data_IF_710250867383
#
_entry.id   IF_710250867383
#
_cell.length_a   1.000
_cell.length_b   1.000
_cell.length_c   1.000
_cell.angle_alpha   90.00
_cell.angle_beta   90.00
_cell.angle_gamma   90.00
#
_symmetry.space_group_name_H-M   'P 1'
#
loop_
_entity.id
_entity.type
_entity.pdbx_description
1 polymer ?
#
# COMPACT_ATOMS: atom_id res chain seq x y z
N UNK A 1 7.82 -13.93 13.61
CA UNK A 1 7.24 -12.65 13.77
C UNK A 1 6.31 -12.54 12.91
N UNK A 2 5.03 -11.82 13.61
CA UNK A 2 3.81 -10.79 12.30
C UNK A 2 4.64 -10.44 11.23
N UNK A 3 4.23 -10.38 10.01
CA UNK A 3 4.20 -9.34 9.24
C UNK A 3 3.40 -8.01 9.46
N UNK A 4 4.24 -7.36 9.50
CA UNK A 4 3.49 -5.40 9.99
C UNK A 4 4.24 -4.51 9.04
N UNK A 5 5.11 -4.50 8.19
CA UNK A 5 4.85 -3.28 7.46
C UNK A 5 4.42 -3.91 5.81
N UNK A 6 3.41 -2.47 5.63
CA UNK A 6 3.20 -2.78 4.01
C UNK A 6 3.51 -1.29 3.34
N UNK A 7 5.15 -1.92 2.77
CA UNK A 7 5.75 -0.73 2.21
C UNK A 7 5.24 -0.34 1.43
N UNK A 8 4.76 1.03 0.50
CA UNK A 8 5.27 1.54 -0.78
C UNK A 8 6.51 2.02 -1.30
N UNK A 9 6.90 1.40 -1.54
CA UNK A 9 8.64 1.96 -2.20
C UNK A 9 8.32 2.15 -3.73
N UNK A 10 8.17 3.87 -3.87
CA UNK A 10 8.29 3.81 -5.55
C UNK A 10 9.51 4.51 -6.52
N UNK A 11 10.74 4.26 -5.79
CA UNK A 11 11.78 4.17 -6.05
C UNK A 11 12.06 3.14 -7.36
N UNK A 12 12.61 3.65 -8.54
CA UNK A 12 12.83 2.55 -9.63
C UNK A 12 13.58 0.93 -9.22
N UNK A 13 13.76 -0.04 -9.67
CA UNK A 13 14.90 -1.20 -8.91
C UNK A 13 16.10 -0.70 -9.52
N UNK A 14 16.01 -0.19 -11.03
CA UNK A 14 17.43 0.09 -11.33
C UNK A 14 18.08 1.46 -11.41
N UNK A 15 17.45 2.29 -10.37
CA UNK A 15 17.94 3.76 -9.85
C UNK A 15 18.42 3.41 -8.16
N UNK A 16 17.46 2.66 -7.69
CA UNK A 16 18.04 1.91 -6.46
C UNK A 16 18.13 0.62 -6.35
N UNK A 17 18.61 0.04 -6.58
CA UNK A 17 19.28 -1.57 -6.45
C UNK A 17 19.30 -1.72 -5.15
N UNK A 18 20.80 -1.29 -4.43
CA UNK A 18 20.88 -1.63 -3.06
C UNK A 18 19.60 -1.43 -2.39
N UNK A 19 18.50 -0.66 -2.21
CA UNK A 19 17.33 -0.30 -1.50
C UNK A 19 16.50 -1.32 -1.85
N UNK A 20 16.04 -2.15 -3.31
CA UNK A 20 15.47 -3.17 -3.13
C UNK A 20 16.19 -4.35 -2.60
N UNK A 21 17.65 -4.70 -2.82
CA UNK A 21 17.80 -5.57 -1.76
C UNK A 21 17.86 -5.86 -0.50
N UNK A 22 17.82 -5.11 0.04
CA UNK A 22 17.12 -4.75 1.61
C UNK A 22 15.90 -4.25 2.05
N UNK A 23 15.45 -4.53 1.12
CA UNK A 23 13.47 -4.27 1.15
C UNK A 23 13.46 -6.23 0.77
N UNK A 24 13.70 -6.68 0.19
CA UNK A 24 13.78 -8.42 -0.21
C UNK A 24 14.46 -9.02 0.89
N UNK A 25 15.57 -8.37 1.58
CA UNK A 25 15.91 -9.09 2.51
C UNK A 25 15.06 -8.85 4.03
N UNK A 26 14.48 -8.10 4.32
CA UNK A 26 13.41 -8.27 4.61
C UNK A 26 12.00 -8.65 4.67
N UNK A 27 12.01 -9.40 4.13
CA UNK A 27 10.59 -10.32 3.56
C UNK A 27 9.70 -10.82 4.88
N UNK A 28 10.80 -11.74 5.93
CA UNK A 28 10.17 -12.02 6.86
C UNK A 28 8.89 -11.01 8.09
N UNK A 29 9.22 -9.23 7.72
CA UNK A 29 8.64 -8.46 8.40
C UNK A 29 7.82 -7.84 7.59
N UNK A 30 7.70 -7.94 5.90
CA UNK A 30 7.04 -7.22 5.04
C UNK A 30 5.34 -8.18 4.83
N UNK A 31 4.37 -7.00 5.61
CA UNK A 31 3.20 -7.39 5.06
C UNK A 31 2.91 -7.45 3.82
N UNK A 32 3.81 -6.66 2.94
CA UNK A 32 3.20 -7.14 1.51
C UNK A 32 4.20 -5.70 1.12
N UNK A 33 4.14 -5.38 -0.32
CA UNK A 33 5.19 -4.65 -1.41
C UNK A 33 3.88 -3.93 -1.79
N UNK A 34 4.18 -2.56 -2.03
CA UNK A 34 3.19 -1.89 -3.08
C UNK A 34 4.08 -1.64 -4.30
N UNK A 35 3.78 -2.27 -5.51
CA UNK A 35 4.45 -2.15 -6.87
C UNK A 35 3.75 -0.75 -7.27
N UNK A 36 4.46 0.60 -7.76
CA UNK A 36 4.34 1.24 -8.68
C UNK A 36 5.15 2.11 -9.83
N UNK A 37 5.30 1.22 -10.47
CA UNK A 37 6.01 1.50 -12.17
C UNK A 37 5.95 3.11 -12.66
N UNK A 38 4.52 3.36 -13.07
CA UNK A 38 4.10 5.08 -13.61
C UNK A 38 3.00 4.93 -12.81
N UNK A 39 2.27 5.68 -11.74
CA UNK A 39 0.92 5.68 -11.04
C UNK A 39 -0.03 4.91 -11.49
N UNK A 40 0.33 3.59 -11.91
CA UNK A 40 -0.21 2.30 -12.49
C UNK A 40 0.95 1.35 -12.85
N UNK A 41 0.52 0.30 -13.64
CA UNK A 41 1.04 -0.58 -14.25
C UNK A 41 2.13 -0.45 -15.74
N UNK A 42 2.08 1.06 -15.50
CA UNK A 42 2.28 1.41 -16.63
C UNK A 42 1.85 1.40 -18.46
N UNK A 43 2.29 1.52 -19.42
CA UNK A 43 2.18 1.35 -20.29
C UNK A 43 2.78 0.24 -21.18
N UNK A 44 3.77 -0.35 -20.76
CA UNK A 44 4.28 -1.72 -20.98
C UNK A 44 4.85 -2.58 -19.67
N UNK A 45 5.07 -3.55 -20.04
CA UNK A 45 5.56 -4.50 -18.76
C UNK A 45 7.42 -3.82 -18.41
N UNK A 46 7.33 -3.38 -17.23
CA UNK A 46 9.20 -2.95 -16.52
C UNK A 46 10.21 -4.12 -16.90
N UNK A 47 11.28 -4.49 -17.16
CA UNK A 47 11.84 -5.68 -16.55
C UNK A 47 12.36 -5.42 -15.15
N UNK A 48 12.75 -4.19 -14.83
CA UNK A 48 13.42 -4.27 -13.51
C UNK A 48 12.10 -4.23 -12.54
N UNK A 49 11.33 -3.83 -12.91
CA UNK A 49 10.00 -3.99 -11.78
C UNK A 49 10.24 -5.62 -11.88
N UNK A 50 9.66 -6.16 -13.11
CA UNK A 50 9.24 -8.09 -12.73
C UNK A 50 10.17 -8.11 -12.39
N UNK A 51 11.34 -8.16 -12.36
CA UNK A 51 12.73 -8.70 -11.66
C UNK A 51 12.41 -8.68 -10.00
N UNK A 52 12.42 -7.25 -9.92
CA UNK A 52 11.87 -7.35 -8.07
C UNK A 52 10.86 -8.02 -7.63
N UNK A 53 9.52 -8.08 -8.74
CA UNK A 53 8.20 -8.75 -8.23
C UNK A 53 8.45 -10.18 -8.04
N UNK A 54 9.15 -10.52 -8.89
CA UNK A 54 9.46 -12.30 -9.15
C UNK A 54 10.37 -12.50 -7.86
N UNK A 55 11.42 -11.54 -7.47
CA UNK A 55 12.33 -11.79 -6.12
C UNK A 55 11.45 -11.72 -4.60
N UNK A 56 10.39 -11.15 -4.82
CA UNK A 56 9.75 -10.72 -3.67
C UNK A 56 8.98 -11.99 -3.32
N UNK A 57 8.10 -12.32 -4.35
CA UNK A 57 7.44 -13.38 -4.22
C UNK A 57 8.26 -14.65 -4.33
N UNK A 58 9.33 -15.01 -4.74
CA UNK A 58 10.28 -15.93 -4.25
C UNK A 58 10.81 -15.85 -2.81
N UNK A 59 10.38 -14.92 -2.43
CA UNK A 59 10.88 -14.96 -0.59
C UNK A 59 9.26 -14.44 0.14
N UNK A 60 8.10 -15.18 -0.18
CA UNK A 60 7.10 -15.19 -0.18
C UNK A 60 6.52 -14.06 0.95
N UNK A 61 6.70 -12.66 -0.21
CA UNK A 61 6.47 -11.27 0.06
C UNK A 61 5.26 -11.06 -0.52
N UNK A 62 3.80 -10.97 -0.17
CA UNK A 62 2.80 -10.31 -1.22
C UNK A 62 3.55 -9.18 -2.14
N UNK A 63 2.42 -9.11 -3.31
CA UNK A 63 3.27 -8.08 -4.03
C UNK A 63 1.90 -7.40 -4.35
N UNK A 64 1.40 -6.22 -4.22
CA UNK A 64 0.52 -5.29 -4.33
C UNK A 64 0.38 -4.46 -5.44
N UNK A 65 -0.10 -4.73 -6.17
CA UNK A 65 -0.21 -3.57 -7.51
C UNK A 65 -0.92 -2.24 -7.42
N UNK A 66 -0.31 -1.36 -7.77
CA UNK A 66 -1.22 -0.02 -6.77
C UNK A 66 -2.17 0.42 -8.47
N UNK A 67 -3.07 1.29 -7.96
CA UNK A 67 -4.03 1.71 -9.00
C UNK A 67 -4.70 2.85 -8.76
N UNK A 68 -4.11 4.00 -8.66
CA UNK A 68 -5.34 5.61 -8.46
C UNK A 68 -6.65 5.14 -8.79
N UNK A 69 -7.41 5.59 -8.02
CA UNK A 69 -8.86 5.92 -8.46
C UNK A 69 -9.33 6.96 -8.15
N UNK A 70 -8.26 8.37 -8.19
CA UNK A 70 -8.76 9.57 -8.02
C UNK A 70 -9.92 10.12 -7.56
N UNK A 71 -10.19 9.37 -6.24
CA UNK A 71 -11.44 9.44 -5.55
C UNK A 71 -12.48 9.40 -6.04
N UNK A 72 -12.32 7.97 -7.17
CA UNK A 72 -13.70 7.69 -7.91
C UNK A 72 -14.37 8.65 -9.12
N UNK A 73 -13.35 9.54 -8.82
CA UNK A 73 -13.87 10.01 -10.50
C UNK A 73 -12.89 9.42 -11.74
N UNK A 74 -11.61 7.66 -11.19
CA UNK A 74 -10.90 7.52 -12.55
C UNK A 74 -12.33 6.50 -12.53
N UNK A 75 -12.40 6.22 -14.44
CA UNK A 75 -13.38 5.29 -14.84
C UNK A 75 -12.82 3.68 -14.03
N UNK A 76 -14.12 2.98 -14.14
CA UNK A 76 -13.77 1.99 -13.36
C UNK A 76 -12.78 0.84 -14.30
N UNK A 77 -12.77 0.98 -15.61
CA UNK A 77 -12.11 0.57 -16.67
C UNK A 77 -10.92 0.43 -16.74
N UNK A 78 -10.33 1.60 -16.36
CA UNK A 78 -8.86 1.93 -16.49
C UNK A 78 -8.64 1.22 -15.20
N UNK A 79 -9.18 1.49 -13.85
CA UNK A 79 -8.88 1.10 -13.05
C UNK A 79 -8.51 -0.84 -12.12
N UNK A 80 -9.65 -1.33 -13.38
CA UNK A 80 -9.19 -2.76 -13.62
C UNK A 80 -8.20 -3.45 -14.88
N UNK A 81 -8.06 -2.51 -15.56
CA UNK A 81 -7.14 -2.62 -16.23
C UNK A 81 -5.75 -2.59 -15.68
N UNK A 82 -5.70 -1.68 -14.99
CA UNK A 82 -4.15 -1.39 -13.60
C UNK A 82 -3.93 -2.50 -13.11
N UNK A 83 -5.08 -3.29 -12.72
CA UNK A 83 -5.21 -4.48 -11.83
C UNK A 83 -4.67 -5.34 -12.31
N UNK A 84 -5.32 -5.93 -13.60
CA UNK A 84 -4.64 -7.05 -14.68
C UNK A 84 -3.63 -6.94 -15.41
N UNK A 85 -3.15 -5.67 -15.55
CA UNK A 85 -1.93 -5.69 -15.93
C UNK A 85 -0.51 -6.06 -14.89
N UNK A 86 -1.25 -5.22 -13.27
CA UNK A 86 -0.08 -5.82 -12.29
C UNK A 86 -0.14 -7.27 -12.51
N UNK A 87 -1.07 -7.55 -12.53
CA UNK A 87 -0.75 -9.36 -12.31
C UNK A 87 -0.21 -9.78 -13.64
N UNK A 88 -0.32 -9.34 -14.52
CA UNK A 88 -0.09 -10.22 -15.84
C UNK A 88 1.53 -10.16 -16.04
N UNK A 89 2.00 -8.85 -15.44
CA UNK A 89 2.91 -8.18 -15.73
C UNK A 89 4.18 -8.83 -14.47
N UNK A 90 3.66 -8.24 -13.33
CA UNK A 90 4.34 -8.02 -12.48
C UNK A 90 4.05 -9.59 -11.72
N UNK A 91 3.16 -10.40 -12.01
CA UNK A 91 2.71 -11.50 -11.06
C UNK A 91 1.94 -10.81 -9.85
N UNK A 92 1.60 -9.82 -9.47
CA UNK A 92 1.15 -9.31 -8.43
C UNK A 92 0.13 -9.75 -8.03
N UNK A 93 -0.29 -10.88 -6.58
CA UNK A 93 -1.44 -11.33 -6.24
C UNK A 93 -2.08 -10.81 -5.23
N UNK A 94 -1.57 -9.23 -5.14
CA UNK A 94 -2.89 -8.38 -4.24
C UNK A 94 -2.85 -7.06 -4.84
N UNK A 95 -3.93 -5.91 -4.18
CA UNK A 95 -4.19 -5.12 -5.13
C UNK A 95 -3.90 -3.65 -3.93
N UNK A 96 -3.65 -2.60 -3.90
CA UNK A 96 -3.78 -1.15 -3.39
C UNK A 96 -4.26 -0.24 -4.19
N UNK A 97 -5.67 0.15 -3.72
CA UNK A 97 -6.41 1.04 -4.36
C UNK A 97 -5.98 2.51 -3.75
N UNK A 98 -5.42 3.19 -4.27
CA UNK A 98 -5.04 4.60 -3.73
C UNK A 98 -6.01 5.80 -4.36
N UNK A 99 -5.50 6.69 -3.31
CA UNK A 99 -6.45 7.74 -3.29
C UNK A 99 -8.33 7.49 -3.38
N UNK A 100 -9.08 6.59 -2.51
CA UNK A 100 -10.03 6.13 -1.89
C UNK A 100 -10.66 7.26 -1.29
N UNK A 101 -11.71 7.07 -1.83
CA UNK A 101 -12.68 8.14 -1.29
C UNK A 101 -13.22 7.68 -0.14
N UNK A 102 -13.45 8.34 1.14
CA UNK A 102 -13.70 8.40 2.77
C UNK A 102 -15.63 8.38 2.92
N UNK A 103 -16.02 9.07 1.39
CA UNK A 103 -17.75 9.52 1.61
C UNK A 103 -18.36 7.78 1.16
N UNK A 104 -19.16 7.73 2.19
CA UNK A 104 -20.51 7.18 1.98
C UNK A 104 -20.72 6.75 0.60
N UNK A 105 -21.27 8.08 -0.06
CA UNK A 105 -21.81 7.90 -1.20
C UNK A 105 -21.15 7.17 -2.28
N UNK A 106 -20.19 6.91 -2.30
CA UNK A 106 -19.12 6.33 -3.18
C UNK A 106 -18.54 4.53 -2.75
N UNK A 107 -19.60 4.16 -1.47
CA UNK A 107 -19.71 2.84 -1.25
C UNK A 107 -19.73 1.83 -2.67
N UNK A 108 -21.01 2.27 -3.50
CA UNK A 108 -21.12 1.16 -4.30
C UNK A 108 -20.51 1.31 -5.25
N UNK A 109 -19.70 2.08 -5.55
CA UNK A 109 -18.48 1.73 -6.52
C UNK A 109 -17.24 1.61 -6.14
N UNK A 110 -16.77 2.01 -5.22
CA UNK A 110 -15.70 0.89 -4.19
C UNK A 110 -16.02 -0.61 -4.08
N UNK A 111 -16.89 -1.00 -3.53
CA UNK A 111 -17.68 -2.14 -3.76
C UNK A 111 -17.87 -3.17 -4.94
N UNK A 112 -17.74 -2.33 -5.73
CA UNK A 112 -17.33 -2.91 -7.12
C UNK A 112 -16.07 -3.32 -7.50
N UNK A 113 -15.27 -2.49 -7.27
CA UNK A 113 -13.49 -2.03 -7.53
C UNK A 113 -13.21 -3.45 -6.35
N UNK A 114 -13.66 -3.32 -5.46
CA UNK A 114 -13.00 -4.76 -4.40
C UNK A 114 -13.61 -6.25 -4.98
N UNK A 115 -14.85 -6.18 -5.70
CA UNK A 115 -14.98 -7.28 -6.43
C UNK A 115 -14.00 -7.68 -8.05
N UNK A 116 -13.69 -6.69 -8.23
CA UNK A 116 -13.18 -6.80 -9.76
C UNK A 116 -11.76 -6.94 -9.41
N UNK A 117 -10.89 -6.29 -8.06
CA UNK A 117 -9.91 -7.02 -7.72
C UNK A 117 -9.62 -8.67 -7.27
N UNK A 118 -10.85 -8.89 -6.52
CA UNK A 118 -11.00 -9.94 -6.33
C UNK A 118 -10.95 -10.87 -7.42
N UNK A 119 -11.85 -10.93 -8.97
CA UNK A 119 -12.09 -11.10 -9.89
C UNK A 119 -10.58 -11.32 -10.66
N UNK A 120 -10.06 -10.26 -10.56
CA UNK A 120 -8.74 -10.52 -10.92
C UNK A 120 -7.40 -11.32 -10.48
N UNK A 121 -8.13 -11.53 -9.46
CA UNK A 121 -6.75 -12.51 -8.56
C UNK A 121 -5.88 -11.75 -7.34
N UNK A 122 -6.57 -10.83 -7.04
CA UNK A 122 -6.00 -10.10 -5.75
C UNK A 122 -6.06 -11.07 -3.96
N UNK A 123 -5.62 -11.40 -4.19
CA UNK A 123 -6.00 -12.37 -2.25
C UNK A 123 -5.59 -11.47 -1.69
N UNK A 124 -5.05 -10.03 -1.62
CA UNK A 124 -4.37 -9.19 -0.48
C UNK A 124 -5.77 -8.28 -0.65
N UNK A 125 -6.24 -7.18 -0.32
CA UNK A 125 -6.67 -6.20 -0.75
C UNK A 125 -6.69 -4.85 0.58
N UNK A 126 -5.92 -3.66 -0.19
CA UNK A 126 -5.77 -2.39 0.52
C UNK A 126 -6.28 -1.48 -0.11
N UNK A 127 -7.08 -0.96 0.78
CA UNK A 127 -7.77 0.67 0.16
C UNK A 127 -6.97 1.93 1.05
N UNK A 128 -6.04 2.74 -0.07
CA UNK A 128 -5.77 3.73 0.80
C UNK A 128 -6.73 4.72 0.67
N UNK A 129 -6.80 5.34 2.12
CA UNK A 129 -8.48 6.07 2.20
C UNK A 129 -7.32 7.59 2.69
N UNK A 130 -6.20 6.85 3.73
CA UNK A 130 -5.26 8.44 3.96
C UNK A 130 -5.81 8.68 5.09
N UNK A 131 -7.52 8.74 5.68
CA UNK A 131 -8.02 9.27 6.93
C UNK A 131 -9.08 7.79 7.38
N UNK A 132 -9.53 8.15 8.31
CA UNK A 132 -10.38 7.04 8.64
C UNK A 132 -11.80 7.80 7.45
N UNK A 133 -12.61 6.19 7.13
CA UNK A 133 -13.94 6.40 6.28
C UNK A 133 -15.01 6.25 6.92
N UNK A 134 -16.19 6.50 6.12
CA UNK A 134 -17.64 5.95 6.56
C UNK A 134 -16.85 4.28 7.33
N UNK A 135 -18.04 3.68 8.04
CA UNK A 135 -17.73 2.61 8.58
C UNK A 135 -18.38 1.32 7.26
N UNK A 136 -18.69 1.94 6.37
CA UNK A 136 -19.43 0.87 5.52
C UNK A 136 -18.09 0.07 4.91
N UNK A 137 -16.88 1.24 4.17
CA UNK A 137 -15.84 0.35 3.85
C UNK A 137 -15.13 -0.74 4.89
N UNK A 138 -15.46 -0.81 6.02
CA UNK A 138 -14.55 -1.64 6.80
C UNK A 138 -14.63 -3.56 5.97
N UNK A 139 -15.97 -3.83 5.36
CA UNK A 139 -16.26 -5.04 4.92
C UNK A 139 -15.84 -5.06 3.22
N UNK A 140 -15.48 -4.25 2.57
CA UNK A 140 -14.75 -3.96 1.43
C UNK A 140 -13.24 -4.19 0.98
N UNK A 141 -12.33 -4.72 1.86
CA UNK A 141 -11.26 -5.28 1.97
C UNK A 141 -10.21 -5.53 3.19
N UNK A 142 -9.08 -6.34 3.02
CA UNK A 142 -8.21 -6.67 3.71
C UNK A 142 -7.81 -5.91 5.14
N UNK A 143 -7.35 -4.61 4.24
CA UNK A 143 -6.87 -3.40 4.99
C UNK A 143 -7.18 -2.42 4.64
N UNK A 144 -7.02 -1.43 5.69
CA UNK A 144 -7.52 0.23 5.12
C UNK A 144 -6.13 1.30 6.06
N UNK A 145 -5.72 1.76 5.06
CA UNK A 145 -4.91 3.02 5.45
C UNK A 145 -5.78 4.31 5.97
N UNK A 146 -5.74 4.25 7.27
CA UNK A 146 -6.85 5.39 7.54
C UNK A 146 -6.12 6.63 8.18
N UNK A 147 -4.44 6.74 8.03
CA UNK A 147 -3.69 7.71 8.06
C UNK A 147 -2.84 7.83 7.06
N UNK A 148 -2.62 9.10 6.41
CA UNK A 148 -1.20 8.77 5.50
C UNK A 148 -1.32 10.98 5.82
N UNK A 149 0.38 10.93 6.67
CA UNK A 149 0.27 12.27 6.78
C UNK A 149 2.08 11.92 7.39
N UNK A 150 2.46 13.11 7.73
CA UNK A 150 3.40 13.47 8.74
C UNK A 150 3.73 12.87 9.57
N UNK A 151 5.12 12.89 10.23
CA UNK A 151 4.98 11.84 12.11
C UNK A 151 4.91 13.39 12.71
N UNK A 152 4.54 15.00 12.10
CA UNK A 152 4.52 15.70 13.25
C UNK A 152 2.96 15.95 13.28
N UNK A 153 1.85 15.57 12.14
CA UNK A 153 0.45 15.04 12.23
C UNK A 153 0.12 14.35 12.99
N UNK A 154 0.47 12.95 13.07
CA UNK A 154 0.67 11.61 13.78
C UNK A 154 -0.09 11.93 15.17
N UNK A 155 0.26 12.75 15.94
CA UNK A 155 -0.57 12.86 17.47
C UNK A 155 -2.17 12.76 17.53
N UNK A 156 -2.47 14.16 16.01
CA UNK A 156 -3.57 14.72 16.39
C UNK A 156 -4.68 13.36 15.79
N UNK A 157 -4.28 12.69 15.29
CA UNK A 157 -5.28 11.17 14.82
C UNK A 157 -5.82 10.90 16.26
N UNK A 158 -6.96 10.79 15.71
CA UNK A 158 -8.34 10.10 16.79
C UNK A 158 -9.02 9.02 15.73
N UNK A 159 -8.90 8.26 16.46
CA UNK A 159 -9.71 6.75 15.79
C UNK A 159 -11.61 6.76 15.83
N UNK A 160 -12.42 7.09 15.17
CA UNK A 160 -13.48 6.84 15.10
C UNK A 160 -14.18 5.58 15.90
N UNK A 161 -15.40 6.23 16.84
CA UNK A 161 -15.92 4.89 17.98
C UNK A 161 -16.07 3.21 17.39
N UNK A 162 -16.71 3.53 15.99
CA UNK A 162 -16.61 2.52 15.07
C UNK A 162 -15.53 1.40 15.09
N UNK A 163 -14.12 2.05 14.47
CA UNK A 163 -13.35 1.47 14.73
C UNK A 163 -13.04 0.24 15.86
N UNK A 164 -13.86 0.72 17.33
CA UNK A 164 -13.43 -0.58 18.17
C UNK A 164 -14.05 -2.01 17.90
N UNK A 165 -15.38 -1.63 17.17
CA UNK A 165 -16.11 -2.51 16.28
C UNK A 165 -15.41 -3.58 15.16
N UNK A 166 -13.97 -3.52 15.11
CA UNK A 166 -13.15 -4.10 14.15
C UNK A 166 -11.97 -4.40 14.75
N UNK A 167 -11.26 -5.70 14.47
CA UNK A 167 -9.73 -5.85 14.62
C UNK A 167 -8.78 -5.12 14.68
N UNK A 168 -8.06 -5.03 14.98
CA UNK A 168 -6.83 -4.02 14.90
C UNK A 168 -5.64 -3.85 13.79
N UNK A 169 -6.28 -4.97 13.18
CA UNK A 169 -5.24 -5.57 11.91
C UNK A 169 -5.83 -5.08 10.96
N UNK A 170 -7.07 -4.97 11.06
CA UNK A 170 -7.90 -3.95 9.78
C UNK A 170 -7.12 -2.36 9.62
N UNK A 171 -6.45 -1.91 10.11
CA UNK A 171 -6.06 -0.49 10.25
C UNK A 171 -4.58 -0.13 9.78
N UNK A 172 -4.13 0.37 8.86
CA UNK A 172 -2.94 0.58 8.61
C UNK A 172 -2.70 1.95 8.73
N UNK A 173 -1.67 2.44 9.41
CA UNK A 173 -0.89 3.77 9.23
C UNK A 173 0.02 4.15 8.37
N UNK A 174 0.28 5.08 7.02
CA UNK A 174 1.67 4.96 6.33
C UNK A 174 2.39 7.00 7.14
N UNK A 175 2.90 6.86 7.67
CA UNK A 175 3.85 7.75 8.11
C UNK A 175 4.93 8.17 7.46
N UNK A 176 4.86 9.93 6.83
CA UNK A 176 6.65 9.90 6.57
C UNK A 176 7.29 11.18 7.52
N UNK A 177 8.27 11.86 6.88
CA UNK A 177 8.86 12.44 7.61
C UNK A 177 9.11 11.82 9.49
N UNK A 178 9.05 10.90 9.36
CA UNK A 178 9.23 10.44 10.35
C UNK A 178 10.55 10.16 11.09
N UNK A 179 11.24 10.52 12.32
CA UNK A 179 12.43 10.44 13.19
C UNK A 179 12.40 9.22 13.37
N UNK A 180 13.70 8.67 13.44
CA UNK A 180 14.46 7.06 13.95
C UNK A 180 13.07 6.85 15.29
N UNK A 181 12.99 5.49 15.53
CA UNK A 181 12.83 5.29 16.54
C UNK A 181 10.92 5.14 16.92
N UNK A 182 9.97 6.31 15.80
CA UNK A 182 8.71 5.84 15.13
C UNK A 182 8.04 5.08 15.10
N UNK A 183 7.40 4.74 16.35
CA UNK A 183 6.35 4.00 16.25
C UNK A 183 4.90 4.15 15.71
N UNK A 184 4.08 4.04 14.76
CA UNK A 184 2.55 3.97 14.50
C UNK A 184 1.92 2.96 15.66
N UNK A 185 0.87 3.09 15.91
CA UNK A 185 0.11 2.86 17.12
C UNK A 185 -0.68 1.81 15.62
N UNK A 186 -0.89 0.98 14.53
CA UNK A 186 -1.23 0.62 14.15
C UNK A 186 -0.26 -0.79 14.06
N UNK A 187 -1.30 -2.16 14.00
CA UNK A 187 0.02 -3.40 13.71
C UNK A 187 0.72 -3.69 12.44
N UNK A 188 -0.49 -2.84 11.54
CA UNK A 188 0.04 -2.34 9.89
C UNK A 188 0.45 -1.22 9.75
N UNK A 189 1.95 -1.35 9.53
CA UNK A 189 2.34 0.56 9.41
C UNK A 189 3.36 0.27 8.29
N UNK A 190 3.84 1.67 7.98
CA UNK A 190 5.10 2.14 7.50
C UNK A 190 5.50 3.53 8.19
N UNK A 191 6.54 3.66 8.46
CA UNK A 191 7.21 4.91 8.29
C UNK A 191 8.71 4.98 8.47
N UNK A 192 8.64 6.41 7.29
CA UNK A 192 10.22 6.69 6.75
C UNK A 192 10.38 7.44 6.81
N UNK A 193 11.73 8.03 6.59
CA UNK A 193 12.24 9.55 6.96
C UNK A 193 12.29 10.10 5.69
N UNK A 194 11.16 10.27 5.00
CA UNK A 194 11.13 10.80 3.47
C UNK A 194 9.85 11.86 3.77
N UNK A 195 10.45 13.13 2.90
CA UNK A 195 9.38 13.88 3.21
C UNK A 195 8.32 14.30 1.45
N UNK A 196 8.01 15.09 1.65
CA UNK A 196 7.36 15.13 0.59
C UNK A 196 7.93 16.46 -0.46
N UNK A 197 7.78 15.83 -2.03
CA UNK A 197 6.65 15.63 -2.29
C UNK A 197 6.81 13.72 -2.64
N UNK A 198 7.78 13.32 -2.58
CA UNK A 198 8.47 12.13 -2.58
C UNK A 198 9.08 11.15 -1.33
N UNK A 199 7.74 11.06 -0.35
CA UNK A 199 8.03 10.42 0.63
C UNK A 199 8.75 8.80 0.99
N UNK A 200 7.88 8.41 -0.29
CA UNK A 200 7.78 6.80 -0.54
C UNK A 200 9.25 6.59 -1.64
N UNK A 201 10.28 7.46 -1.78
CA UNK A 201 11.53 6.89 -2.05
C UNK A 201 12.64 6.85 -0.78
N UNK A 202 11.89 6.48 0.04
CA UNK A 202 12.75 5.88 1.12
C UNK A 202 12.78 4.88 2.37
N UNK A 203 13.47 4.11 2.54
CA UNK A 203 13.06 2.76 3.11
C UNK A 203 12.70 3.05 4.84
N UNK A 204 11.79 2.12 5.55
CA UNK A 204 11.65 2.30 7.04
C UNK A 204 13.18 2.20 7.57
N UNK A 205 12.71 3.33 8.41
CA UNK A 205 14.11 3.27 9.43
C UNK A 205 14.15 2.01 9.99
N UNK A 206 13.04 0.96 10.08
CA UNK A 206 13.47 -0.44 10.55
C UNK A 206 14.23 -1.27 9.66
N UNK A 207 14.14 -1.03 8.30
CA UNK A 207 15.06 -1.40 7.49
C UNK A 207 16.42 -0.87 7.03
N UNK A 208 16.53 0.17 7.30
CA UNK A 208 17.86 0.83 7.33
C UNK A 208 18.87 0.28 7.92
N UNK A 209 20.28 0.11 7.56
CA UNK A 209 21.13 -0.46 7.94
C UNK A 209 21.36 0.05 9.56
N UNK A 210 22.25 -0.49 10.62
CA UNK A 210 21.95 -0.10 11.76
C UNK A 210 23.63 0.67 11.49
N UNK A 211 23.70 1.57 11.09
CA UNK A 211 24.99 2.45 11.24
C UNK A 211 26.19 2.37 12.48
#
# INVERSE_FOLDING_TARGET
MPRTLLVPFYDHPADRPDAWETLIAAAPLLYGVVLNPASGAGEAPDPAFAEAAARLRAADVPVLGYADTDYGRRPHADVVRDLLRHRDWYGADGAFLDQVATDPALLPHYRRLSVAARAAGADTLVLNHGAHPDPGYAGLADLLVTFEGTWAAYPEVRAPEWTRDHPPELFCHLVYAAPPGARPTTSVHCAVPGEAPHPWGTLPHLLEPAR
#
